data_IF_342866499042
#
_entry.id   IF_342866499042
#
_cell.length_a   1.000
_cell.length_b   1.000
_cell.length_c   1.000
_cell.angle_alpha   90.00
_cell.angle_beta   90.00
_cell.angle_gamma   90.00
#
_symmetry.space_group_name_H-M   'P 1'
#
loop_
_entity.id
_entity.type
_entity.pdbx_description
1 polymer ?
#
# COMPACT_ATOMS: atom_id res chain seq x y z
N UNK A 1 -26.63 33.56 -29.04
CA UNK A 1 -25.61 32.24 -29.10
C UNK A 1 -24.37 33.00 -28.46
N UNK A 2 -23.51 32.72 -27.94
CA UNK A 2 -22.68 31.31 -27.65
C UNK A 2 -22.71 31.49 -25.98
N UNK A 3 -22.73 30.69 -25.21
CA UNK A 3 -21.66 30.25 -23.62
C UNK A 3 -20.47 30.05 -24.37
N UNK A 4 -19.23 30.62 -23.52
CA UNK A 4 -18.36 29.94 -23.55
C UNK A 4 -18.09 29.86 -21.58
N UNK A 5 -17.96 29.20 -21.67
CA UNK A 5 -17.31 28.30 -20.27
C UNK A 5 -15.97 27.57 -20.61
N UNK A 6 -15.17 27.60 -19.47
CA UNK A 6 -13.75 26.80 -19.15
C UNK A 6 -12.46 27.42 -19.25
N UNK A 7 -11.64 27.10 -18.03
CA UNK A 7 -11.73 26.66 -16.53
C UNK A 7 -10.72 27.48 -16.11
N UNK A 8 -11.26 27.82 -14.34
CA UNK A 8 -9.72 28.27 -13.74
C UNK A 8 -9.27 26.73 -13.10
N UNK A 9 -7.83 26.74 -13.38
CA UNK A 9 -7.12 25.84 -13.41
C UNK A 9 -6.68 25.43 -12.30
N UNK A 10 -7.15 25.42 -11.05
CA UNK A 10 -6.91 25.13 -9.76
C UNK A 10 -6.27 24.08 -9.16
N UNK A 11 -5.03 23.83 -9.86
CA UNK A 11 -3.82 22.94 -9.32
C UNK A 11 -3.17 22.94 -7.77
N UNK A 12 -4.38 22.59 -6.49
CA UNK A 12 -3.79 22.28 -5.40
C UNK A 12 -3.15 20.68 -5.47
N UNK A 13 -2.09 20.78 -5.70
CA UNK A 13 -1.09 19.89 -5.21
C UNK A 13 -0.94 19.65 -3.10
N UNK A 14 -1.67 18.57 -3.25
CA UNK A 14 -1.39 18.05 -1.77
C UNK A 14 -0.17 17.06 -1.85
N UNK A 15 1.01 16.96 -2.13
CA UNK A 15 2.05 16.03 -1.60
C UNK A 15 2.51 16.24 -0.28
N UNK A 16 2.41 15.12 0.39
CA UNK A 16 3.34 14.56 1.44
C UNK A 16 4.51 15.56 2.01
N UNK A 17 4.29 15.37 3.48
CA UNK A 17 5.03 15.61 4.65
C UNK A 17 6.36 15.40 4.71
N UNK A 18 7.40 15.39 5.02
CA UNK A 18 8.63 15.39 5.81
C UNK A 18 9.95 15.73 4.69
N UNK A 19 10.37 16.63 5.99
CA UNK A 19 12.06 17.10 5.68
C UNK A 19 12.24 18.30 5.73
N UNK A 20 13.12 18.77 7.18
CA UNK A 20 13.47 19.62 7.88
C UNK A 20 13.82 20.49 7.17
N UNK A 21 13.48 21.81 8.32
CA UNK A 21 14.74 22.99 8.35
C UNK A 21 14.70 23.76 6.93
N UNK A 22 13.92 24.70 6.90
CA UNK A 22 14.26 25.87 6.29
C UNK A 22 12.96 27.30 6.04
N UNK A 23 13.72 28.13 7.57
CA UNK A 23 13.22 29.47 7.18
C UNK A 23 11.94 29.90 6.44
N UNK A 24 10.99 30.54 7.41
CA UNK A 24 10.19 31.71 7.19
C UNK A 24 9.40 32.12 8.67
N UNK A 25 9.78 32.97 8.61
CA UNK A 25 9.76 34.20 10.00
C UNK A 25 9.81 35.68 9.50
N UNK A 26 8.89 35.92 8.72
CA UNK A 26 7.99 37.38 9.15
C UNK A 26 6.65 37.27 8.30
N UNK A 27 6.05 37.83 8.62
CA UNK A 27 4.41 38.73 7.77
C UNK A 27 2.96 37.20 7.02
N UNK A 28 2.61 36.96 9.15
CA UNK A 28 1.36 36.10 9.32
C UNK A 28 0.63 37.27 9.18
N UNK A 29 0.03 38.61 9.56
CA UNK A 29 -0.94 38.93 9.50
C UNK A 29 -1.83 39.41 8.63
N UNK A 30 -1.27 39.79 7.54
CA UNK A 30 -1.69 40.46 6.22
C UNK A 30 -2.50 38.90 5.77
N UNK A 31 -2.25 38.21 5.62
CA UNK A 31 -2.40 36.50 4.96
C UNK A 31 -4.23 36.32 5.79
N UNK A 32 -3.63 35.98 7.20
CA UNK A 32 -4.73 35.85 7.89
C UNK A 32 -6.44 36.55 7.75
N UNK A 33 -6.34 37.85 7.26
CA UNK A 33 -7.47 38.54 6.98
C UNK A 33 -7.90 38.22 6.30
N UNK A 34 -7.09 38.53 4.78
CA UNK A 34 -7.25 38.33 3.39
C UNK A 34 -8.54 36.46 3.81
N UNK A 35 -7.83 35.76 4.11
CA UNK A 35 -8.49 34.75 4.45
C UNK A 35 -9.69 34.18 4.92
N UNK A 36 -9.77 35.19 6.33
CA UNK A 36 -10.92 35.54 7.02
C UNK A 36 -12.15 35.54 6.15
N UNK A 37 -12.11 37.08 5.26
CA UNK A 37 -13.07 37.24 4.20
C UNK A 37 -12.99 36.92 3.26
N UNK A 38 -12.36 35.50 2.91
CA UNK A 38 -12.66 34.64 1.73
C UNK A 38 -13.80 33.85 2.18
N UNK A 39 -13.48 33.00 3.63
CA UNK A 39 -14.11 32.16 4.20
C UNK A 39 -15.74 32.69 4.77
N UNK A 40 -15.96 33.66 4.37
CA UNK A 40 -17.22 34.41 5.15
C UNK A 40 -18.39 34.66 4.01
N UNK A 41 -18.19 34.72 2.58
CA UNK A 41 -18.84 35.06 1.39
C UNK A 41 -18.94 33.36 0.98
N UNK A 42 -18.83 32.68 1.43
CA UNK A 42 -18.71 31.04 0.54
C UNK A 42 -19.42 29.87 1.44
N UNK A 43 -20.23 30.79 2.61
CA UNK A 43 -21.14 29.89 3.02
C UNK A 43 -22.44 30.04 2.73
N UNK A 44 -22.91 30.70 1.79
CA UNK A 44 -24.51 31.27 1.56
C UNK A 44 -24.39 30.00 0.13
N UNK A 45 -24.25 29.22 -0.08
CA UNK A 45 -24.57 28.80 -1.12
C UNK A 45 -24.44 27.50 -1.58
N UNK A 46 -23.30 26.41 -0.89
CA UNK A 46 -23.08 25.22 -0.64
C UNK A 46 -23.55 23.88 0.25
N UNK A 47 -25.18 24.40 0.65
CA UNK A 47 -25.52 23.33 1.14
C UNK A 47 -25.91 22.55 -0.09
N UNK A 48 -25.18 21.81 -0.64
CA UNK A 48 -25.30 20.46 -1.37
C UNK A 48 -24.66 19.36 -0.26
N UNK A 49 -25.57 18.65 0.09
CA UNK A 49 -25.28 16.94 0.84
C UNK A 49 -24.77 16.09 0.14
N UNK A 50 -23.52 16.44 -0.05
CA UNK A 50 -22.11 15.13 -0.14
C UNK A 50 -22.81 14.31 0.90
N UNK A 51 -23.78 13.88 0.93
CA UNK A 51 -23.89 12.43 1.16
C UNK A 51 -22.54 11.53 0.51
N UNK A 52 -21.75 11.04 1.93
CA UNK A 52 -20.51 10.42 1.58
C UNK A 52 -21.26 9.21 1.41
N UNK A 53 -21.95 8.81 0.38
CA UNK A 53 -22.18 7.61 -0.19
C UNK A 53 -21.61 5.97 0.52
N UNK A 54 -21.89 5.40 1.31
CA UNK A 54 -20.70 5.14 2.13
C UNK A 54 -20.98 2.91 0.51
N UNK A 55 -19.63 2.98 0.98
CA UNK A 55 -19.35 1.53 0.04
C UNK A 55 -19.81 0.99 0.46
N UNK A 56 -20.41 0.33 -0.55
CA UNK A 56 -21.13 -1.34 0.32
C UNK A 56 -19.51 -2.30 0.38
N UNK A 57 -19.61 -3.44 0.91
CA UNK A 57 -19.04 -4.55 1.35
C UNK A 57 -18.26 -4.67 0.01
N UNK A 58 -18.86 -5.38 -1.08
CA UNK A 58 -18.33 -5.76 -2.43
C UNK A 58 -17.57 -5.07 -3.12
N UNK A 59 -17.95 -3.30 -3.01
CA UNK A 59 -16.53 -2.44 -3.75
C UNK A 59 -15.69 -2.66 -2.79
N UNK A 60 -15.81 -2.59 -1.48
CA UNK A 60 -14.35 -2.35 -0.35
C UNK A 60 -13.81 -3.62 -0.74
N UNK A 61 -14.06 -5.09 -1.13
CA UNK A 61 -13.53 -6.08 -1.22
C UNK A 61 -12.72 -5.79 -2.30
N UNK A 62 -13.35 -5.76 -3.31
CA UNK A 62 -12.86 -5.73 -4.54
C UNK A 62 -11.45 -4.82 -5.04
N UNK A 63 -11.54 -3.59 -4.03
CA UNK A 63 -10.60 -2.87 -4.50
C UNK A 63 -9.48 -3.56 -3.46
N UNK A 64 -9.31 -3.82 -1.90
CA UNK A 64 -8.48 -4.72 -1.94
C UNK A 64 -7.91 -6.09 -2.31
N UNK A 65 -8.88 -6.49 -3.03
CA UNK A 65 -8.22 -7.58 -3.92
C UNK A 65 -7.19 -7.41 -5.07
N UNK A 66 -7.25 -6.42 -5.55
CA UNK A 66 -6.59 -6.11 -6.37
C UNK A 66 -4.92 -5.51 -5.54
N UNK A 67 -5.00 -5.04 -4.45
CA UNK A 67 -4.05 -4.65 -3.53
C UNK A 67 -3.37 -5.85 -3.30
N UNK A 68 -4.05 -6.88 -2.95
CA UNK A 68 -3.72 -7.82 -2.36
C UNK A 68 -2.74 -9.00 -3.91
N UNK A 69 -3.02 -8.68 -4.88
CA UNK A 69 -3.10 -9.66 -5.52
C UNK A 69 -1.36 -8.95 -5.86
N UNK A 70 -1.58 -7.99 -5.88
CA UNK A 70 -0.31 -6.97 -6.78
C UNK A 70 0.50 -7.54 -5.34
N UNK A 71 0.53 -7.37 -4.36
CA UNK A 71 1.45 -7.96 -3.14
C UNK A 71 1.42 -9.22 -3.19
N UNK A 72 0.84 -10.14 -4.01
CA UNK A 72 1.14 -11.49 -3.67
C UNK A 72 2.26 -11.70 -5.27
N UNK A 73 1.83 -10.88 -6.34
CA UNK A 73 3.16 -10.99 -7.64
C UNK A 73 4.29 -10.32 -7.49
N UNK A 74 4.01 -8.80 -6.38
CA UNK A 74 5.64 -8.76 -6.17
C UNK A 74 6.59 -9.59 -4.91
N UNK A 75 6.17 -9.82 -3.95
CA UNK A 75 6.19 -11.22 -3.16
C UNK A 75 6.84 -12.89 -4.28
N UNK A 76 6.05 -12.62 -5.05
CA UNK A 76 6.70 -13.85 -5.58
C UNK A 76 7.72 -13.66 -6.50
N UNK A 77 7.67 -12.94 -7.05
CA UNK A 77 8.82 -12.45 -8.08
C UNK A 77 9.81 -12.02 -7.22
N UNK A 78 10.22 -11.23 -5.96
CA UNK A 78 11.21 -11.38 -5.11
C UNK A 78 11.72 -12.61 -4.96
N UNK A 79 10.79 -14.04 -4.31
CA UNK A 79 11.43 -15.06 -4.18
C UNK A 79 11.53 -15.32 -5.72
N UNK A 80 11.40 -15.84 -6.98
CA UNK A 80 11.90 -16.23 -8.04
C UNK A 80 13.29 -15.43 -8.62
N UNK A 81 13.41 -14.00 -8.08
CA UNK A 81 14.84 -13.79 -8.17
C UNK A 81 15.86 -13.92 -7.16
N UNK A 82 15.31 -14.09 -6.31
CA UNK A 82 15.98 -14.69 -4.94
C UNK A 82 16.70 -16.60 -5.21
N UNK A 83 15.39 -17.18 -5.83
CA UNK A 83 15.68 -18.55 -6.64
C UNK A 83 16.91 -18.80 -7.54
N UNK A 84 16.65 -17.83 -8.33
CA UNK A 84 17.65 -17.67 -9.74
C UNK A 84 19.50 -17.31 -9.13
N UNK A 85 19.10 -16.48 -8.68
CA UNK A 85 20.98 -16.20 -7.41
C UNK A 85 20.95 -17.25 -7.08
N UNK A 86 19.75 -17.97 -6.06
CA UNK A 86 20.67 -19.39 -5.49
C UNK A 86 21.33 -20.37 -6.57
N UNK A 87 20.61 -20.41 -7.68
CA UNK A 87 21.43 -21.19 -8.62
C UNK A 87 22.63 -21.04 -9.20
N UNK A 88 22.69 -19.63 -9.44
CA UNK A 88 23.77 -19.38 -9.68
C UNK A 88 25.27 -19.00 -8.94
N UNK A 89 24.58 -19.12 -7.55
CA UNK A 89 25.39 -19.81 -7.04
C UNK A 89 25.93 -20.87 -6.89
N UNK A 90 25.48 -21.83 -6.66
CA UNK A 90 25.02 -22.99 -6.60
C UNK A 90 26.34 -23.64 -7.90
N UNK A 91 25.89 -22.90 -8.99
CA UNK A 91 26.41 -23.35 -9.99
C UNK A 91 28.06 -22.84 -10.06
N UNK A 92 28.31 -21.87 -9.71
CA UNK A 92 29.86 -20.76 -9.47
C UNK A 92 30.59 -22.05 -8.74
N UNK A 93 29.86 -23.02 -8.00
CA UNK A 93 30.65 -24.11 -6.98
C UNK A 93 32.12 -23.07 -5.94
N UNK A 94 31.51 -21.60 -6.05
CA UNK A 94 32.34 -20.89 -4.62
C UNK A 94 31.94 -21.15 -3.31
N UNK A 95 30.74 -21.41 -3.12
CA UNK A 95 30.07 -21.79 -1.74
C UNK A 95 29.45 -23.61 -1.71
N UNK A 96 29.84 -23.90 -0.37
CA UNK A 96 28.86 -25.54 -0.18
C UNK A 96 27.55 -25.29 -0.41
N UNK A 97 26.97 -26.55 -0.74
CA UNK A 97 25.62 -26.37 -0.83
C UNK A 97 24.47 -26.13 1.17
N UNK A 98 25.39 -26.07 1.95
CA UNK A 98 25.35 -26.02 3.19
C UNK A 98 25.16 -24.09 3.13
N UNK A 99 26.06 -24.12 2.75
CA UNK A 99 26.03 -21.99 3.05
C UNK A 99 25.51 -21.47 2.34
N UNK A 100 24.93 -22.11 0.85
CA UNK A 100 24.11 -21.89 -0.12
C UNK A 100 22.42 -21.80 0.30
N UNK A 101 22.72 -23.27 1.22
CA UNK A 101 21.19 -23.36 2.09
C UNK A 101 20.71 -22.04 2.86
N UNK A 102 21.76 -21.73 4.14
CA UNK A 102 21.11 -21.13 4.75
C UNK A 102 21.62 -19.64 4.42
N UNK A 103 22.62 -19.52 3.67
CA UNK A 103 21.88 -17.97 3.17
C UNK A 103 21.24 -17.56 2.41
N UNK A 104 20.45 -18.82 0.84
CA UNK A 104 19.36 -18.31 0.79
C UNK A 104 17.63 -18.37 1.73
N UNK A 105 17.67 -19.18 2.50
CA UNK A 105 17.11 -19.54 3.72
C UNK A 105 16.55 -18.32 4.53
N UNK A 106 17.71 -17.49 5.52
CA UNK A 106 18.06 -16.18 5.97
C UNK A 106 16.80 -15.77 5.04
N UNK A 107 17.52 -15.12 3.86
CA UNK A 107 16.95 -14.52 2.80
C UNK A 107 15.25 -14.47 2.58
N UNK A 108 15.26 -15.83 2.32
CA UNK A 108 13.45 -15.65 2.35
C UNK A 108 13.04 -15.28 3.07
N UNK A 109 13.55 -15.28 4.61
CA UNK A 109 12.69 -15.24 5.82
C UNK A 109 12.79 -13.59 6.33
N UNK A 110 13.64 -12.61 5.51
CA UNK A 110 13.43 -11.44 5.94
C UNK A 110 12.65 -11.01 4.54
N UNK A 111 12.53 -11.29 3.44
CA UNK A 111 11.37 -11.18 2.45
C UNK A 111 10.22 -11.51 3.08
N UNK A 112 10.00 -12.80 3.93
CA UNK A 112 8.55 -13.21 4.59
C UNK A 112 8.11 -12.16 5.68
N UNK A 113 9.06 -11.66 6.33
CA UNK A 113 8.87 -10.60 7.19
C UNK A 113 8.55 -9.54 6.92
N UNK A 114 8.54 -8.79 5.53
CA UNK A 114 8.63 -7.86 4.75
C UNK A 114 7.48 -7.97 4.20
N UNK A 115 6.79 -9.17 3.19
CA UNK A 115 5.92 -9.41 3.13
C UNK A 115 4.57 -9.24 3.99
N UNK A 116 5.08 -9.36 5.31
CA UNK A 116 3.96 -9.92 6.44
C UNK A 116 3.76 -8.67 6.81
N UNK A 117 4.74 -7.51 6.95
CA UNK A 117 4.38 -6.12 7.47
C UNK A 117 3.51 -5.34 6.30
N UNK A 118 3.91 -5.06 5.06
CA UNK A 118 2.91 -4.71 3.60
C UNK A 118 1.69 -4.94 4.21
N UNK A 119 1.49 -7.04 4.54
CA UNK A 119 0.20 -7.49 4.52
C UNK A 119 -0.33 -6.87 5.40
N UNK A 120 -0.06 -6.67 6.53
CA UNK A 120 -0.26 -6.46 7.91
C UNK A 120 -1.11 -5.34 7.60
N UNK A 121 -0.16 -4.19 7.23
CA UNK A 121 -0.95 -2.67 6.80
C UNK A 121 -2.14 -2.79 5.90
N UNK A 122 -2.22 -3.43 5.14
CA UNK A 122 -3.28 -3.56 3.87
C UNK A 122 -4.47 -4.03 4.62
N UNK A 123 -4.16 -5.09 5.30
CA UNK A 123 -5.25 -5.88 5.90
C UNK A 123 -5.97 -4.88 6.84
N UNK A 124 -5.12 -3.82 7.91
CA UNK A 124 -5.74 -3.26 8.97
C UNK A 124 -6.67 -1.74 8.05
N UNK A 125 -5.58 -1.73 6.97
CA UNK A 125 -6.45 -0.76 6.23
C UNK A 125 -7.99 -0.77 5.51
N UNK A 126 -7.95 -2.19 5.24
CA UNK A 126 -9.15 -3.25 4.60
C UNK A 126 -10.03 -2.47 6.06
N UNK A 127 -10.03 -3.49 7.44
CA UNK A 127 -10.33 -3.99 8.30
C UNK A 127 -10.95 -2.26 9.00
N UNK A 128 -10.28 -0.70 8.76
CA UNK A 128 -11.12 0.30 9.23
C UNK A 128 -11.66 0.97 7.65
N UNK A 129 -11.87 0.90 6.36
CA UNK A 129 -12.63 0.66 5.53
C UNK A 129 -14.04 0.52 5.76
N UNK A 130 -13.86 -1.00 6.24
CA UNK A 130 -15.16 -1.67 6.67
C UNK A 130 -15.79 -0.89 7.41
N UNK A 131 -15.25 -0.64 8.71
CA UNK A 131 -16.02 -0.54 9.66
C UNK A 131 -16.37 1.52 9.60
N UNK A 132 -15.47 2.33 8.99
CA UNK A 132 -15.73 3.60 8.40
C UNK A 132 -17.27 3.13 7.59
N UNK A 133 -17.39 2.31 7.29
CA UNK A 133 -18.42 2.20 6.15
C UNK A 133 -19.66 1.57 6.81
N UNK A 134 -19.79 1.13 8.49
CA UNK A 134 -20.56 0.45 8.93
C UNK A 134 -20.48 -1.33 8.80
N UNK A 135 -19.71 -1.82 8.13
CA UNK A 135 -19.50 -2.92 7.44
C UNK A 135 -18.77 -3.98 9.21
N UNK A 136 -19.24 -5.04 9.24
CA UNK A 136 -18.30 -6.01 10.24
C UNK A 136 -16.84 -6.58 9.45
N UNK A 137 -16.07 -6.19 10.35
CA UNK A 137 -14.36 -6.73 9.90
C UNK A 137 -14.45 -7.84 9.55
N UNK A 138 -15.50 -8.93 9.84
CA UNK A 138 -14.73 -10.09 9.73
C UNK A 138 -14.90 -10.66 8.41
N UNK A 139 -15.65 -9.80 7.59
CA UNK A 139 -15.41 -9.64 6.15
C UNK A 139 -14.40 -9.67 5.71
N UNK A 140 -13.19 -9.42 6.22
CA UNK A 140 -11.84 -9.27 5.97
C UNK A 140 -10.99 -10.67 5.99
N UNK A 141 -11.53 -11.21 7.03
CA UNK A 141 -11.23 -12.71 7.27
C UNK A 141 -10.61 -13.50 6.27
N UNK A 142 -11.03 -13.38 5.20
CA UNK A 142 -11.03 -14.48 4.21
C UNK A 142 -9.54 -13.72 3.35
N UNK A 143 -8.93 -12.54 3.24
CA UNK A 143 -7.88 -12.18 2.94
C UNK A 143 -6.75 -12.96 3.88
N UNK A 144 -7.04 -12.69 4.92
CA UNK A 144 -5.42 -13.24 6.26
C UNK A 144 -5.55 -14.77 6.27
N UNK A 145 -6.61 -15.81 5.79
CA UNK A 145 -6.85 -17.02 5.31
C UNK A 145 -5.72 -17.33 3.83
N UNK A 146 -6.14 -16.43 2.96
CA UNK A 146 -5.45 -16.58 1.64
C UNK A 146 -3.97 -16.22 1.80
N UNK A 147 -4.09 -15.16 2.17
CA UNK A 147 -2.15 -14.58 2.68
C UNK A 147 -1.57 -15.92 3.30
N UNK A 148 -2.14 -16.29 4.29
CA UNK A 148 -1.49 -17.34 5.30
C UNK A 148 -1.50 -18.55 4.36
N UNK A 149 -1.67 -19.39 3.47
CA UNK A 149 -2.36 -20.15 2.34
C UNK A 149 -0.93 -20.01 1.69
N UNK A 150 -0.40 -18.98 0.87
CA UNK A 150 0.36 -18.61 -0.08
C UNK A 150 1.60 -18.39 0.63
N UNK A 151 1.66 -17.84 1.68
CA UNK A 151 2.80 -17.69 2.39
C UNK A 151 3.50 -18.81 2.60
N UNK A 152 2.54 -20.19 2.84
CA UNK A 152 3.14 -21.25 2.94
C UNK A 152 3.64 -22.04 1.99
N UNK A 153 2.52 -21.93 1.16
CA UNK A 153 3.16 -22.16 -0.60
C UNK A 153 4.63 -21.60 -0.86
N UNK A 154 4.69 -20.48 -0.69
CA UNK A 154 6.06 -19.49 -1.57
C UNK A 154 7.10 -20.21 -0.41
N UNK A 155 6.84 -20.53 0.79
CA UNK A 155 8.22 -20.93 1.78
C UNK A 155 8.43 -22.27 1.62
N UNK A 156 7.24 -23.57 1.06
CA UNK A 156 7.92 -24.68 0.41
C UNK A 156 8.38 -24.75 -0.63
N UNK A 157 8.45 -23.95 -1.76
CA UNK A 157 8.57 -23.69 -2.76
C UNK A 157 10.57 -23.09 -2.99
N UNK A 158 10.50 -22.59 -2.15
CA UNK A 158 12.18 -22.35 -1.33
C UNK A 158 12.29 -23.52 -0.93
N UNK A 159 11.71 -23.81 0.13
CA UNK A 159 12.92 -25.14 0.51
C UNK A 159 13.22 -26.20 -0.01
N UNK A 160 11.99 -26.67 -1.04
CA UNK A 160 12.14 -27.70 -1.81
C UNK A 160 13.49 -27.46 -3.11
N UNK A 161 13.01 -26.25 -4.02
CA UNK A 161 14.69 -25.23 -4.54
C UNK A 161 15.54 -25.57 -4.57
N UNK A 162 15.77 -24.61 -3.30
CA UNK A 162 17.23 -24.64 -2.54
C UNK A 162 17.65 -26.13 -1.96
N UNK A 163 16.97 -27.28 -1.79
CA UNK A 163 17.34 -28.67 -1.57
C UNK A 163 17.89 -29.14 -2.93
N UNK A 164 16.81 -28.99 -3.59
CA UNK A 164 16.97 -29.68 -4.82
C UNK A 164 18.55 -29.56 -5.76
N UNK A 165 19.12 -27.94 -5.45
CA UNK A 165 20.58 -27.76 -6.19
C UNK A 165 21.22 -29.09 -5.71
#
# INVERSE_FOLDING_TARGET
MKRIIVPIVGLITIGTLIGGNFYWKHNVNETVQAAKQALTETESNASNQISSEKKSVKQIKKEYSALFEELEAQETSKIDQLMVAAKADYVSKKDSKTEITGKYQETAQELEKKADQSFNALYQQLQYDLEKNGHNVKEAEQFQRTYKEKKKERYKRILSQVKDF
#
